data_IF_158392254839
#
_entry.id   IF_158392254839
#
_cell.length_a   1.000
_cell.length_b   1.000
_cell.length_c   1.000
_cell.angle_alpha   90.00
_cell.angle_beta   90.00
_cell.angle_gamma   90.00
#
_symmetry.space_group_name_H-M   'P 1'
#
loop_
_entity.id
_entity.type
_entity.pdbx_description
1 polymer ?
#
# COMPACT_ATOMS: atom_id res chain seq x y z
N UNK A 1 -16.15 -30.35 8.40
CA UNK A 1 -15.70 -28.76 8.27
C UNK A 1 -16.44 -28.30 7.19
N UNK A 2 -17.23 -27.06 6.97
CA UNK A 2 -17.28 -26.13 5.68
C UNK A 2 -15.67 -25.41 5.31
N UNK A 3 -15.64 -25.65 4.31
CA UNK A 3 -14.63 -24.89 3.54
C UNK A 3 -14.97 -23.71 3.69
N UNK A 4 -13.85 -22.90 2.90
CA UNK A 4 -14.34 -21.44 3.05
C UNK A 4 -15.56 -21.11 1.28
N UNK A 5 -15.23 -22.21 0.25
CA UNK A 5 -15.87 -21.77 -0.81
C UNK A 5 -17.86 -22.25 -0.38
N UNK A 6 -17.83 -23.62 0.32
CA UNK A 6 -19.63 -23.05 1.24
C UNK A 6 -19.58 -22.33 1.79
N UNK A 7 -18.60 -21.75 2.52
CA UNK A 7 -19.32 -20.24 3.15
C UNK A 7 -19.78 -18.92 2.18
N UNK A 8 -18.84 -18.69 1.11
CA UNK A 8 -19.16 -17.74 -0.16
C UNK A 8 -20.69 -17.98 -0.36
N UNK A 9 -20.24 -19.22 -1.39
CA UNK A 9 -21.73 -19.64 -2.01
C UNK A 9 -23.21 -19.27 -1.03
N UNK A 10 -23.02 -19.46 0.37
CA UNK A 10 -24.47 -19.80 1.21
C UNK A 10 -24.31 -18.05 1.85
N UNK A 11 -23.10 -17.41 1.76
CA UNK A 11 -23.65 -15.91 1.65
C UNK A 11 -23.64 -15.09 0.32
N UNK A 12 -24.25 -15.88 -0.99
CA UNK A 12 -24.09 -14.87 -1.81
C UNK A 12 -22.84 -14.25 -2.05
N UNK A 13 -21.82 -13.88 -1.44
CA UNK A 13 -20.84 -13.53 -1.80
C UNK A 13 -20.15 -13.75 -3.57
N UNK A 14 -20.55 -11.76 -4.14
CA UNK A 14 -19.75 -12.21 -5.47
C UNK A 14 -18.23 -11.67 -5.80
N UNK A 15 -17.42 -12.72 -6.50
CA UNK A 15 -16.53 -12.91 -7.38
C UNK A 15 -16.31 -10.99 -7.05
N UNK A 16 -16.58 -9.95 -7.34
CA UNK A 16 -16.08 -8.54 -7.51
C UNK A 16 -16.58 -7.72 -5.73
N UNK A 17 -17.23 -8.53 -4.89
CA UNK A 17 -17.42 -8.24 -3.78
C UNK A 17 -16.04 -8.69 -3.03
N UNK A 18 -16.01 -9.81 -3.40
CA UNK A 18 -14.21 -10.73 -2.81
C UNK A 18 -12.88 -9.65 -3.33
N UNK A 19 -12.93 -8.92 -4.65
CA UNK A 19 -12.09 -8.92 -5.43
C UNK A 19 -11.95 -7.19 -4.65
N UNK A 20 -13.07 -6.20 -3.87
CA UNK A 20 -12.95 -5.34 -3.84
C UNK A 20 -12.80 -5.43 -2.49
N UNK A 21 -13.03 -6.31 -1.65
CA UNK A 21 -12.71 -6.23 -0.02
C UNK A 21 -11.06 -6.80 0.02
N UNK A 22 -10.87 -7.80 -0.70
CA UNK A 22 -9.27 -7.81 -0.96
C UNK A 22 -8.38 -6.53 -0.63
N UNK A 23 -8.85 -6.13 -2.16
CA UNK A 23 -8.39 -4.72 -2.13
C UNK A 23 -8.45 -3.95 -1.18
N UNK A 24 -9.59 -3.52 -0.77
CA UNK A 24 -9.06 -2.93 0.64
C UNK A 24 -8.70 -3.29 1.61
N UNK A 25 -8.47 -4.95 1.67
CA UNK A 25 -7.57 -5.43 3.05
C UNK A 25 -6.15 -5.26 2.40
N UNK A 26 -5.18 -5.06 1.14
CA UNK A 26 -4.36 -4.57 1.07
C UNK A 26 -3.99 -3.28 0.91
N UNK A 27 -4.73 -2.59 0.68
CA UNK A 27 -4.24 -1.08 0.93
C UNK A 27 -4.09 -0.99 2.19
N UNK A 28 -4.99 -1.36 3.66
CA UNK A 28 -4.67 -1.11 4.90
C UNK A 28 -3.26 -1.93 5.39
N UNK A 29 -3.07 -2.89 4.21
CA UNK A 29 -1.68 -3.67 4.91
C UNK A 29 -0.28 -2.97 4.60
N UNK A 30 -0.74 -2.14 2.94
CA UNK A 30 0.51 -1.17 2.59
C UNK A 30 0.40 0.01 3.63
N UNK A 31 -0.55 0.44 3.65
CA UNK A 31 -0.46 1.81 4.68
C UNK A 31 -0.07 1.48 5.90
N UNK A 32 -0.23 0.10 6.81
CA UNK A 32 0.57 -0.51 7.77
C UNK A 32 2.15 -0.11 7.78
N UNK A 33 2.55 -1.40 7.06
CA UNK A 33 3.56 -1.34 6.69
C UNK A 33 4.46 0.04 6.10
N UNK A 34 4.27 0.78 5.38
CA UNK A 34 4.76 1.89 5.71
C UNK A 34 5.12 2.80 6.45
N UNK A 35 3.78 2.55 7.64
CA UNK A 35 4.15 3.65 8.87
C UNK A 35 4.84 3.13 9.77
N UNK A 36 5.16 1.67 9.54
CA UNK A 36 6.05 0.08 10.70
C UNK A 36 7.34 0.96 10.23
N UNK A 37 7.75 1.14 8.80
CA UNK A 37 9.00 1.05 8.55
C UNK A 37 9.67 2.65 8.97
N UNK A 38 8.40 4.03 8.05
CA UNK A 38 8.84 5.05 9.20
C UNK A 38 8.79 4.99 10.55
N UNK A 39 8.11 4.65 11.08
CA UNK A 39 8.87 4.61 12.96
C UNK A 39 10.45 3.59 13.39
N UNK A 40 10.36 3.01 12.66
CA UNK A 40 11.49 1.63 12.39
C UNK A 40 12.95 2.61 11.98
N UNK A 41 12.58 3.68 11.16
CA UNK A 41 13.56 4.30 11.50
C UNK A 41 13.47 6.07 12.32
N UNK A 42 12.52 5.68 12.80
CA UNK A 42 12.92 6.70 14.77
C UNK A 42 12.08 8.25 13.62
N UNK A 43 11.39 8.45 12.34
CA UNK A 43 10.95 9.29 11.82
C UNK A 43 9.90 9.77 12.16
N UNK A 44 9.11 10.87 12.50
CA UNK A 44 7.87 11.70 12.42
C UNK A 44 7.14 11.55 11.56
N UNK A 45 6.06 11.60 11.33
CA UNK A 45 5.06 12.59 10.12
C UNK A 45 5.59 13.30 9.19
N UNK A 46 6.03 14.37 10.40
CA UNK A 46 6.78 15.81 9.92
C UNK A 46 7.88 15.91 9.43
N UNK A 47 8.99 15.07 10.12
CA UNK A 47 10.04 14.73 9.44
C UNK A 47 10.01 14.68 8.64
N UNK A 48 9.47 13.23 8.10
CA UNK A 48 9.64 12.39 6.84
C UNK A 48 8.86 13.42 5.90
N UNK A 49 8.07 14.42 5.72
CA UNK A 49 7.24 15.18 4.92
C UNK A 49 8.47 16.35 4.38
N UNK A 50 8.76 17.07 5.43
CA UNK A 50 9.56 17.71 5.41
C UNK A 50 10.97 17.25 4.72
N UNK A 51 11.72 16.17 4.52
CA UNK A 51 12.45 15.26 3.78
C UNK A 51 12.26 15.01 2.55
N UNK A 52 11.55 15.22 2.37
CA UNK A 52 10.76 14.60 0.48
C UNK A 52 9.74 15.85 0.32
N UNK A 53 9.97 17.02 0.56
CA UNK A 53 9.19 18.53 0.06
C UNK A 53 7.13 18.30 -0.15
N UNK A 54 6.72 17.67 0.57
CA UNK A 54 5.34 17.53 0.94
C UNK A 54 4.87 17.86 2.48
N UNK A 55 3.27 17.90 2.56
CA UNK A 55 2.97 18.23 3.56
C UNK A 55 2.87 16.61 4.73
N UNK A 56 3.22 16.95 5.84
CA UNK A 56 2.69 15.87 6.93
C UNK A 56 1.08 15.69 6.81
N UNK A 57 0.22 16.37 6.37
CA UNK A 57 -1.14 15.40 5.87
C UNK A 57 -1.09 14.05 4.72
N UNK A 58 -0.26 14.94 3.90
CA UNK A 58 -0.04 13.59 2.30
C UNK A 58 0.74 12.70 3.08
N UNK A 59 1.63 12.45 3.69
CA UNK A 59 2.28 11.45 4.63
C UNK A 59 1.23 10.47 5.42
N UNK A 60 0.20 11.21 6.03
CA UNK A 60 -1.09 10.82 7.16
C UNK A 60 -1.86 10.04 6.04
N UNK A 61 -2.43 10.50 5.08
CA UNK A 61 -3.28 9.85 4.14
C UNK A 61 -2.77 8.76 3.52
N UNK A 62 -1.22 8.53 3.17
CA UNK A 62 -0.51 7.49 2.56
C UNK A 62 -0.62 6.52 3.73
N UNK A 63 -0.33 6.60 4.49
CA UNK A 63 -0.31 5.61 6.13
C UNK A 63 -1.32 5.67 6.80
N UNK A 64 -2.80 5.79 5.97
CA UNK A 64 -4.08 5.85 6.11
C UNK A 64 -4.45 4.67 5.42
N UNK A 65 -4.07 4.43 3.94
CA UNK A 65 -4.56 3.82 2.91
C UNK A 65 -5.16 4.47 2.10
N UNK A 66 -5.10 5.84 1.89
CA UNK A 66 -5.49 6.78 0.74
C UNK A 66 -5.24 6.45 -0.67
N UNK A 67 -5.60 5.35 -1.62
CA UNK A 67 -4.73 5.14 -3.06
C UNK A 67 -4.83 6.80 -3.38
N UNK A 68 -5.56 7.58 -3.32
CA UNK A 68 -5.33 8.83 -4.08
C UNK A 68 -4.26 10.02 -3.69
N UNK A 69 -4.05 9.15 -2.30
CA UNK A 69 -2.41 10.19 -2.11
C UNK A 69 -0.62 9.53 -2.41
N UNK A 70 -1.04 8.25 -2.99
CA UNK A 70 -0.01 6.94 -3.12
C UNK A 70 0.36 7.25 -4.75
N UNK A 71 1.15 8.60 -5.19
CA UNK A 71 1.55 8.71 -6.46
C UNK A 71 3.48 7.37 -6.57
N UNK A 72 3.32 7.21 -7.33
CA UNK A 72 4.61 6.76 -7.20
C UNK A 72 5.69 7.02 -7.11
N UNK A 73 6.15 7.91 -7.58
CA UNK A 73 7.07 9.20 -7.01
C UNK A 73 7.18 9.58 -5.98
N UNK A 74 5.72 9.47 -4.66
CA UNK A 74 5.99 9.70 -3.59
C UNK A 74 6.29 9.11 -2.94
N UNK A 75 5.91 7.33 -3.57
CA UNK A 75 6.34 6.32 -2.45
C UNK A 75 7.82 6.44 -2.71
N UNK A 76 8.29 6.36 -4.04
CA UNK A 76 9.69 6.45 -4.10
C UNK A 76 10.72 7.54 -3.30
N UNK A 77 10.14 8.61 -2.99
CA UNK A 77 10.84 9.27 -2.23
C UNK A 77 10.76 9.19 -0.88
N UNK A 78 9.38 8.83 -0.22
CA UNK A 78 9.13 8.31 0.81
C UNK A 78 9.71 7.10 1.34
N UNK A 79 10.14 6.37 0.00
CA UNK A 79 10.77 4.91 0.89
C UNK A 79 12.46 5.06 0.64
N UNK A 80 13.26 6.25 -0.37
CA UNK A 80 14.18 6.50 -0.19
C UNK A 80 14.73 7.38 1.27
N UNK A 81 13.65 8.64 1.23
CA UNK A 81 14.17 8.98 2.89
C UNK A 81 14.31 8.33 4.18
N UNK A 82 13.40 6.83 3.76
CA UNK A 82 14.02 5.79 4.45
C UNK A 82 15.16 4.81 4.65
N UNK A 83 15.92 5.20 3.27
CA UNK A 83 17.12 4.79 3.16
C UNK A 83 17.05 3.31 2.31
N UNK A 84 15.55 3.19 1.67
CA UNK A 84 15.35 1.80 1.00
C UNK A 84 15.55 2.59 -0.70
N UNK A 85 15.01 1.48 -1.64
CA UNK A 85 14.59 1.43 -2.69
C UNK A 85 13.36 1.03 -3.39
N UNK A 86 12.55 1.44 -4.16
CA UNK A 86 10.97 1.02 -4.65
C UNK A 86 11.50 0.02 -5.86
N UNK A 87 10.98 -1.21 -6.12
CA UNK A 87 10.92 -1.92 -6.90
C UNK A 87 9.64 -1.68 -7.74
N UNK A 88 9.36 -1.51 -8.64
CA UNK A 88 8.11 -1.62 -9.45
C UNK A 88 7.60 -3.14 -10.21
N UNK A 89 6.65 -3.88 -10.18
CA UNK A 89 6.77 -5.48 -10.44
C UNK A 89 5.32 -4.93 -11.15
N UNK A 90 5.33 -4.90 -12.88
CA UNK A 90 4.22 -5.29 -13.42
C UNK A 90 4.02 -6.65 -13.83
N UNK A 91 2.84 -7.38 -13.69
CA UNK A 91 2.72 -8.29 -13.82
C UNK A 91 1.63 -8.35 -15.28
N UNK A 92 1.57 -9.27 -16.37
CA UNK A 92 1.68 -9.11 -17.28
C UNK A 92 0.86 -10.79 -18.00
N UNK A 93 -0.05 -10.72 -18.67
CA UNK A 93 -0.08 -12.38 -19.54
C UNK A 93 1.24 -13.13 -19.80
N UNK A 94 2.06 -11.82 -20.61
CA UNK A 94 3.62 -12.49 -20.98
C UNK A 94 4.47 -12.20 -20.24
N UNK A 95 4.29 -12.36 -18.70
CA UNK A 95 5.24 -12.62 -18.32
C UNK A 95 5.37 -11.15 -17.18
N UNK A 96 6.68 -11.12 -15.92
CA UNK A 96 6.68 -10.27 -15.51
C UNK A 96 7.82 -9.36 -16.43
N UNK A 97 7.71 -7.97 -15.59
CA UNK A 97 8.52 -6.52 -16.18
C UNK A 97 8.72 -5.70 -14.86
N UNK A 98 9.84 -5.62 -14.49
CA UNK A 98 10.66 -4.16 -13.83
C UNK A 98 10.37 -2.96 -13.95
N UNK A 99 10.25 -2.29 -13.64
CA UNK A 99 10.24 -0.81 -14.22
C UNK A 99 11.03 0.14 -13.15
N UNK A 100 11.48 0.65 -13.90
CA UNK A 100 12.86 1.55 -13.18
C UNK A 100 12.19 3.25 -13.01
#
# INVERSE_FOLDING_TARGET
MANLQDYIAKRGITKDQMAAARQQTFSVIEAFNLREARKASEMTQVELAESIGVSQNRISRMENGDMGAMSIDSLRKYIAALGGSLKLIASLPTGTVEIA
#
